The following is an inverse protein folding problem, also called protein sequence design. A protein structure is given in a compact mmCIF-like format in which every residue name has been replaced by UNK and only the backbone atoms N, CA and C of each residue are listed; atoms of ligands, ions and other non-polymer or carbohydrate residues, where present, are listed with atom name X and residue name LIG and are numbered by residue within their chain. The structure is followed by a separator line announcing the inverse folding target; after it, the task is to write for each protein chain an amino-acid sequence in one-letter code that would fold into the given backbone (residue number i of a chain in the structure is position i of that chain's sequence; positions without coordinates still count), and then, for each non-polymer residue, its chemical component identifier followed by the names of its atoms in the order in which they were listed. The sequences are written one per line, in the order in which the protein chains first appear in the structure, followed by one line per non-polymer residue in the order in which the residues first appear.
data_IF_852855941382
#
_entry.id   IF_852855941382
#
_cell.length_a   1.000
_cell.length_b   1.000
_cell.length_c   1.000
_cell.angle_alpha   90.00
_cell.angle_beta   90.00
_cell.angle_gamma   90.00
#
_symmetry.space_group_name_H-M   'P 1'
#
loop_
_entity.id
_entity.type
_entity.pdbx_description
1 polymer ?
#
# COMPACT_ATOMS: atom_id res chain seq x y z
N UNK A 1 -21.59 -12.41 7.82
CA UNK A 1 -21.59 -13.19 9.31
C UNK A 1 -20.18 -12.72 10.06
N UNK A 2 -19.93 -11.85 10.66
CA UNK A 2 -18.42 -11.93 11.09
C UNK A 2 -18.20 -13.21 11.91
N UNK A 3 -18.04 -14.26 11.76
CA UNK A 3 -17.21 -15.43 12.58
C UNK A 3 -16.29 -15.16 13.42
N UNK A 4 -17.37 -15.06 14.63
CA UNK A 4 -16.74 -14.91 15.96
C UNK A 4 -16.06 -16.28 16.50
N UNK A 5 -14.39 -15.51 16.46
CA UNK A 5 -13.73 -16.50 17.08
C UNK A 5 -13.85 -17.14 18.37
N UNK A 6 -14.63 -18.60 17.93
CA UNK A 6 -15.06 -19.31 19.34
C UNK A 6 -14.12 -19.04 20.65
N UNK A 7 -15.11 -19.53 21.58
CA UNK A 7 -14.91 -19.73 22.91
C UNK A 7 -13.81 -21.00 22.91
N UNK A 8 -13.81 -21.66 21.67
CA UNK A 8 -12.73 -22.89 21.91
C UNK A 8 -11.72 -22.37 20.84
N UNK A 9 -11.58 -21.13 20.28
CA UNK A 9 -10.07 -20.88 19.93
C UNK A 9 -8.73 -20.73 20.68
N UNK A 10 -7.47 -21.63 20.21
CA UNK A 10 -6.11 -21.85 21.14
C UNK A 10 -5.42 -20.68 20.20
N UNK A 11 -4.06 -20.18 20.88
CA UNK A 11 -3.22 -19.32 20.53
C UNK A 11 -1.99 -20.38 20.73
N UNK A 12 -1.07 -20.42 19.92
CA UNK A 12 0.02 -21.15 19.70
C UNK A 12 0.85 -20.28 20.59
N UNK A 13 1.92 -21.47 21.52
CA UNK A 13 2.74 -20.63 22.39
C UNK A 13 3.90 -19.96 21.64
N UNK A 14 5.00 -19.17 22.51
CA UNK A 14 6.21 -19.25 22.04
C UNK A 14 7.13 -20.69 22.81
N UNK A 15 7.58 -21.25 22.38
CA UNK A 15 8.17 -22.32 22.77
C UNK A 15 7.52 -23.49 23.55
N UNK A 16 7.38 -24.07 24.58
CA UNK A 16 7.24 -25.48 24.62
C UNK A 16 5.92 -25.46 25.68
N UNK A 17 4.94 -26.09 25.74
CA UNK A 17 3.87 -25.85 26.49
C UNK A 17 2.30 -26.33 25.80
N UNK A 18 1.12 -26.49 26.59
CA UNK A 18 -0.20 -26.50 25.96
C UNK A 18 -0.85 -24.85 25.29
N UNK A 19 -0.94 -25.06 24.07
CA UNK A 19 -1.90 -23.46 23.44
C UNK A 19 -2.81 -22.91 24.10
N UNK A 20 -2.73 -21.73 24.05
CA UNK A 20 -3.26 -20.67 25.20
C UNK A 20 -4.45 -20.87 24.72
N UNK A 21 -6.18 -21.34 25.38
CA UNK A 21 -6.79 -20.46 25.07
C UNK A 21 -7.57 -19.03 25.00
N UNK A 22 -7.52 -19.14 23.88
CA UNK A 22 -7.48 -17.15 23.66
C UNK A 22 -8.92 -16.70 23.26
N UNK A 23 -9.83 -17.39 22.86
CA UNK A 23 -11.13 -16.96 22.77
C UNK A 23 -11.51 -15.66 24.19
N UNK A 24 -12.07 -16.00 25.27
CA UNK A 24 -11.91 -15.14 26.27
C UNK A 24 -10.66 -13.99 26.30
N UNK A 25 -9.70 -14.17 25.59
CA UNK A 25 -8.65 -12.77 25.61
C UNK A 25 -9.16 -11.39 24.61
N UNK A 26 -10.04 -11.89 23.46
CA UNK A 26 -9.82 -11.56 21.89
C UNK A 26 -10.46 -10.00 22.58
N UNK A 27 -11.33 -9.61 23.00
CA UNK A 27 -12.27 -8.85 23.61
C UNK A 27 -11.60 -8.02 24.59
N UNK A 28 -10.90 -8.32 25.38
CA UNK A 28 -9.30 -7.52 25.96
C UNK A 28 -8.30 -6.99 25.20
N UNK A 29 -8.13 -8.09 24.37
CA UNK A 29 -6.58 -7.91 23.22
C UNK A 29 -7.46 -6.31 22.49
N UNK A 30 -9.02 -6.69 21.98
CA UNK A 30 -8.88 -5.50 20.88
C UNK A 30 -9.36 -4.35 21.92
N UNK A 31 -8.98 -3.71 23.19
CA UNK A 31 -8.82 -2.39 23.80
C UNK A 31 -7.70 -2.40 23.54
N UNK A 32 -6.63 -2.77 22.75
CA UNK A 32 -5.27 -2.33 22.04
C UNK A 32 -4.30 -2.37 22.98
N UNK A 33 -3.16 -1.14 23.27
CA UNK A 33 -2.09 -1.07 24.22
C UNK A 33 -2.53 -0.91 25.66
N UNK A 34 -4.16 -0.42 25.70
CA UNK A 34 -4.36 -0.27 27.52
C UNK A 34 -4.74 -1.19 28.06
N UNK A 35 -4.91 -2.25 27.17
CA UNK A 35 -5.21 -3.94 28.09
C UNK A 35 -4.03 -4.81 28.17
N UNK A 36 -2.81 -4.53 27.90
CA UNK A 36 -1.41 -4.56 28.18
C UNK A 36 -1.04 -5.13 29.90
N UNK A 37 -1.62 -4.87 30.59
CA UNK A 37 -1.51 -5.05 32.09
C UNK A 37 -2.88 -6.03 32.86
N UNK A 38 -3.66 -6.09 32.03
CA UNK A 38 -4.90 -7.01 32.22
C UNK A 38 -4.66 -8.37 31.25
N UNK A 39 -3.43 -8.12 30.04
CA UNK A 39 -3.79 -9.69 29.70
C UNK A 39 -2.19 -10.47 30.46
N UNK A 40 -2.42 -11.85 30.08
CA UNK A 40 -1.76 -12.58 30.76
C UNK A 40 -0.41 -12.39 30.44
N UNK A 41 0.63 -12.96 30.89
CA UNK A 41 2.29 -12.97 30.24
C UNK A 41 2.64 -13.18 29.47
N UNK A 42 1.75 -14.71 28.96
CA UNK A 42 1.87 -15.75 27.58
C UNK A 42 1.73 -14.74 26.24
N UNK A 43 0.82 -13.61 26.44
CA UNK A 43 0.18 -13.11 25.19
C UNK A 43 -0.04 -11.49 25.26
N UNK A 44 1.04 -11.80 26.24
CA UNK A 44 2.05 -9.54 25.79
C UNK A 44 1.77 -9.52 24.67
N UNK A 45 1.24 -8.27 24.69
CA UNK A 45 1.37 -7.44 22.80
C UNK A 45 0.48 -8.50 21.52
N UNK A 46 -0.52 -9.35 21.92
CA UNK A 46 -1.34 -9.97 21.23
C UNK A 46 -2.56 -8.93 20.79
N UNK A 47 -2.64 -7.55 21.09
CA UNK A 47 -3.05 -7.08 20.54
C UNK A 47 -2.45 -5.96 19.75
N UNK A 48 -1.43 -6.48 19.37
CA UNK A 48 -0.64 -5.82 18.20
C UNK A 48 -1.20 -6.82 16.42
N UNK A 49 -2.02 -7.50 16.84
CA UNK A 49 -2.28 -8.62 15.80
C UNK A 49 -3.06 -8.25 14.92
N UNK A 50 -2.75 -7.88 13.75
CA UNK A 50 -3.69 -7.63 12.23
C UNK A 50 -4.24 -8.92 11.68
N UNK A 51 -3.78 -9.85 12.27
CA UNK A 51 -4.17 -11.22 11.40
C UNK A 51 -3.78 -12.37 12.60
N UNK A 52 -5.13 -13.01 12.72
CA UNK A 52 -5.03 -14.34 13.17
C UNK A 52 -5.10 -15.40 12.00
N UNK A 53 -3.66 -16.24 11.83
CA UNK A 53 -3.92 -16.99 10.54
C UNK A 53 -3.90 -18.97 11.87
N UNK A 54 -4.60 -19.82 10.84
CA UNK A 54 -4.90 -21.25 11.11
C UNK A 54 -5.10 -21.88 9.77
N UNK A 55 -5.47 -23.35 9.71
CA UNK A 55 -5.73 -23.95 8.74
C UNK A 55 -7.15 -24.56 8.63
N UNK A 56 -7.50 -24.61 8.06
CA UNK A 56 -9.16 -25.22 7.69
C UNK A 56 -9.69 -26.21 8.94
N UNK A 57 -10.46 -25.64 9.74
CA UNK A 57 -10.87 -26.71 10.48
C UNK A 57 -10.05 -26.96 11.84
N UNK A 58 -8.71 -26.07 11.91
CA UNK A 58 -8.07 -26.30 13.36
C UNK A 58 -8.38 -25.05 14.17
N UNK A 59 -9.05 -25.40 15.60
CA UNK A 59 -8.80 -24.22 16.19
C UNK A 59 -7.53 -23.63 17.05
N UNK A 60 -6.63 -23.94 16.13
CA UNK A 60 -5.65 -23.56 16.54
C UNK A 60 -4.86 -22.44 15.90
N UNK A 61 -4.39 -21.19 16.48
CA UNK A 61 -4.07 -19.65 15.19
C UNK A 61 -3.05 -19.41 16.01
N UNK A 62 -2.00 -19.11 15.28
CA UNK A 62 -1.18 -18.13 15.37
C UNK A 62 -0.90 -16.75 14.85
N UNK A 63 -0.59 -15.68 15.64
CA UNK A 63 -1.22 -14.04 15.65
C UNK A 63 0.24 -13.57 14.87
N UNK A 64 -0.28 -12.75 13.76
CA UNK A 64 0.21 -12.60 12.90
C UNK A 64 0.43 -11.14 12.93
N UNK A 65 1.60 -9.93 13.06
CA UNK A 65 1.37 -8.49 12.44
C UNK A 65 1.87 -8.40 11.54
N UNK A 66 1.34 -7.31 10.44
CA UNK A 66 1.97 -6.78 9.19
C UNK A 66 2.25 -5.51 9.17
N UNK A 67 3.13 -4.86 8.49
CA UNK A 67 3.78 -3.81 9.01
C UNK A 67 4.50 -3.52 7.26
N UNK A 68 3.93 -2.14 7.09
CA UNK A 68 4.12 -1.39 5.75
C UNK A 68 5.81 -1.23 5.75
N UNK A 69 6.69 -1.05 6.51
CA UNK A 69 7.69 -0.59 6.64
C UNK A 69 8.73 -1.75 7.97
N UNK A 70 9.04 -2.17 7.83
CA UNK A 70 9.80 -3.52 8.12
C UNK A 70 10.65 -2.94 9.42
N UNK A 71 11.30 -1.43 9.50
CA UNK A 71 12.17 -0.89 10.92
C UNK A 71 11.17 -0.54 11.82
N UNK A 72 9.24 -0.95 11.40
CA UNK A 72 8.70 -0.86 12.60
C UNK A 72 8.10 -2.37 13.10
N UNK A 73 8.31 -2.93 12.62
CA UNK A 73 8.33 -4.61 13.25
C UNK A 73 8.75 -4.51 14.21
N UNK A 74 7.63 -4.99 14.95
CA UNK A 74 8.01 -5.18 16.75
C UNK A 74 7.91 -6.70 16.71
N UNK A 75 8.13 -7.80 17.98
CA UNK A 75 7.71 -8.71 18.25
C UNK A 75 7.27 -8.50 19.91
N UNK A 76 7.01 -9.69 20.04
CA UNK A 76 6.26 -9.96 21.21
C UNK A 76 5.87 -11.47 21.66
N UNK A 77 4.95 -11.54 22.87
CA UNK A 77 5.24 -12.87 23.78
C UNK A 77 3.86 -13.59 22.95
N UNK A 78 2.63 -12.84 22.30
CA UNK A 78 1.52 -13.47 21.54
C UNK A 78 2.21 -13.72 20.08
N UNK A 79 3.39 -13.13 19.61
CA UNK A 79 3.10 -12.99 18.38
C UNK A 79 3.94 -14.09 17.64
N UNK A 80 3.98 -14.40 16.68
CA UNK A 80 4.63 -15.09 16.01
C UNK A 80 4.99 -15.22 14.33
N UNK A 81 4.27 -14.24 13.65
CA UNK A 81 4.69 -14.20 11.98
C UNK A 81 5.05 -12.74 12.34
N UNK A 82 5.58 -12.14 11.54
CA UNK A 82 5.84 -10.68 11.24
C UNK A 82 5.95 -10.45 9.38
N UNK A 83 4.56 -9.53 9.03
CA UNK A 83 4.35 -9.66 7.25
C UNK A 83 5.05 -8.35 7.12
N UNK A 84 5.81 -8.47 6.00
CA UNK A 84 6.39 -7.19 5.58
C UNK A 84 6.80 -7.09 3.94
N UNK A 85 6.86 -5.48 3.32
CA UNK A 85 7.02 -5.97 2.59
C UNK A 85 9.03 -6.01 2.08
N UNK A 86 8.93 -6.77 0.84
CA UNK A 86 10.90 -6.93 0.33
C UNK A 86 11.49 -5.74 0.67
N UNK A 87 12.68 -5.89 1.54
CA UNK A 87 13.77 -4.84 1.54
C UNK A 87 15.02 -4.67 1.12
N UNK A 88 15.49 -4.44 -0.26
CA UNK A 88 16.88 -4.36 -0.35
C UNK A 88 17.94 -4.36 0.60
N UNK A 89 17.74 -3.71 1.24
CA UNK A 89 18.87 -3.31 2.13
C UNK A 89 19.12 -4.41 3.85
N UNK A 90 18.10 -5.20 3.66
CA UNK A 90 17.90 -5.87 4.94
C UNK A 90 17.74 -7.43 5.15
N UNK A 91 18.28 -7.99 6.26
CA UNK A 91 17.81 -9.76 6.15
C UNK A 91 16.42 -9.99 5.65
N UNK A 92 15.82 -9.66 5.83
CA UNK A 92 14.64 -9.47 4.70
C UNK A 92 14.38 -9.50 3.09
N UNK A 93 15.44 -9.73 2.38
CA UNK A 93 15.71 -9.92 1.12
C UNK A 93 15.18 -11.49 0.92
N UNK A 94 14.88 -12.90 2.04
CA UNK A 94 14.43 -13.99 1.53
C UNK A 94 12.97 -13.49 1.75
N UNK A 95 12.45 -15.11 1.59
CA UNK A 95 10.87 -14.58 1.45
C UNK A 95 10.54 -15.22 2.75
N UNK A 96 11.31 -15.93 3.44
CA UNK A 96 10.29 -16.65 4.86
C UNK A 96 12.56 -16.57 5.64
N UNK A 97 12.29 -15.49 6.86
CA UNK A 97 13.41 -15.59 7.99
C UNK A 97 13.01 -15.66 9.57
N UNK A 98 13.65 -16.38 9.82
CA UNK A 98 13.24 -16.35 11.85
C UNK A 98 14.33 -15.19 11.98
N UNK A 99 13.52 -13.77 12.85
CA UNK A 99 14.20 -12.89 13.47
C UNK A 99 14.13 -13.25 14.72
N UNK A 100 15.55 -14.09 15.62
CA UNK A 100 15.84 -13.99 16.86
C UNK A 100 15.86 -12.47 17.63
N UNK A 101 15.73 -11.47 16.96
CA UNK A 101 16.36 -10.29 17.83
C UNK A 101 14.76 -10.18 17.86
N UNK A 102 13.36 -10.09 17.59
CA UNK A 102 11.94 -10.12 17.23
C UNK A 102 11.02 -11.29 18.13
N UNK A 103 11.90 -12.34 17.86
CA UNK A 103 11.23 -14.07 17.71
C UNK A 103 10.27 -14.24 17.01
N UNK A 104 10.77 -13.80 15.89
CA UNK A 104 9.27 -14.01 14.99
C UNK A 104 9.64 -15.05 13.74
N UNK A 105 9.29 -15.30 12.80
CA UNK A 105 9.62 -15.65 11.84
C UNK A 105 8.63 -14.55 11.06
N UNK A 106 9.20 -14.10 9.97
CA UNK A 106 9.07 -12.96 9.13
C UNK A 106 8.94 -13.18 7.74
N UNK A 107 8.35 -13.10 6.99
CA UNK A 107 7.24 -13.27 5.84
C UNK A 107 7.57 -12.00 5.35
N UNK A 108 8.64 -12.16 4.24
CA UNK A 108 8.52 -10.96 3.28
C UNK A 108 7.93 -11.02 2.05
N UNK A 109 7.09 -10.22 1.74
CA UNK A 109 5.90 -10.36 0.50
C UNK A 109 7.25 -9.86 -0.53
N UNK A 110 7.09 -10.14 -1.96
CA UNK A 110 7.82 -9.08 -3.05
C UNK A 110 6.88 -7.86 -2.95
N UNK A 111 7.69 -6.58 -3.24
CA UNK A 111 6.84 -5.32 -3.20
C UNK A 111 7.98 -4.75 -3.94
N UNK A 112 8.02 -5.62 -5.49
CA UNK A 112 9.21 -4.62 -6.93
C UNK A 112 8.87 -3.42 -7.27
N UNK A 113 7.79 -2.80 -6.73
CA UNK A 113 7.48 -1.35 -6.97
C UNK A 113 7.45 -0.34 -5.64
N UNK A 114 7.78 -0.98 -3.99
CA UNK A 114 7.34 -0.33 -3.01
C UNK A 114 5.88 0.22 -3.18
N UNK A 115 4.76 -0.12 -2.45
CA UNK A 115 3.99 0.83 -2.25
C UNK A 115 4.30 2.14 -1.32
N UNK A 116 5.67 2.00 -0.28
CA UNK A 116 5.93 2.95 0.68
C UNK A 116 7.21 3.69 -0.78
N UNK A 117 7.45 2.94 -1.47
CA UNK A 117 8.12 3.64 -2.52
C UNK A 117 7.73 4.43 -3.59
N UNK A 118 6.23 4.04 -3.96
CA UNK A 118 5.57 4.35 -5.02
C UNK A 118 4.85 5.78 -4.45
N UNK A 119 4.61 5.84 -3.03
CA UNK A 119 3.78 6.62 -2.50
C UNK A 119 5.06 7.89 -2.06
N UNK A 120 6.19 7.56 -1.59
CA UNK A 120 7.24 8.79 -1.14
C UNK A 120 7.46 8.96 -2.71
N UNK A 121 7.62 8.69 -3.79
CA UNK A 121 7.85 9.27 -4.94
C UNK A 121 6.94 10.01 -5.54
N UNK A 122 5.85 9.92 -5.60
CA UNK A 122 4.38 10.40 -5.93
C UNK A 122 4.42 11.62 -5.41
N UNK A 123 4.47 11.21 -3.74
CA UNK A 123 4.26 12.25 -2.76
C UNK A 123 5.67 13.69 -2.92
N UNK A 124 7.17 13.16 -3.13
CA UNK A 124 7.92 13.94 -3.60
C UNK A 124 7.85 14.04 -4.94
N UNK A 125 7.87 13.95 -5.73
CA UNK A 125 7.12 14.49 -7.34
C UNK A 125 6.23 16.20 -6.79
N UNK A 126 5.48 15.95 -6.35
CA UNK A 126 4.35 16.94 -6.00
C UNK A 126 4.88 17.89 -5.17
N UNK A 127 5.83 17.28 -3.90
CA UNK A 127 6.22 18.64 -3.00
C UNK A 127 7.20 18.98 -4.01
N UNK A 128 8.08 18.65 -4.44
CA UNK A 128 8.86 19.21 -5.29
C UNK A 128 8.22 20.16 -6.33
N UNK A 129 7.26 19.70 -7.01
CA UNK A 129 6.45 20.58 -8.09
C UNK A 129 6.16 21.99 -7.52
N UNK A 130 5.94 21.97 -6.07
CA UNK A 130 5.29 23.31 -5.16
C UNK A 130 6.37 24.00 -4.93
N UNK A 131 7.28 23.54 -4.53
CA UNK A 131 8.37 24.02 -3.98
C UNK A 131 9.23 24.87 -5.04
N UNK A 132 9.22 24.13 -6.09
CA UNK A 132 10.07 24.97 -7.71
C UNK A 132 8.86 25.87 -7.87
N UNK A 133 7.72 25.67 -7.93
CA UNK A 133 6.60 26.67 -8.99
C UNK A 133 6.44 27.76 -7.68
N UNK A 134 6.44 27.78 -6.49
CA UNK A 134 6.66 28.58 -5.10
C UNK A 134 8.06 29.32 -5.19
N UNK A 135 9.04 29.02 -5.76
CA UNK A 135 10.48 29.58 -5.82
C UNK A 135 11.28 29.10 -4.65
N UNK A 136 10.84 28.22 -3.53
CA UNK A 136 11.41 28.16 -2.63
C UNK A 136 13.05 26.99 -2.18
N UNK A 137 13.32 27.13 -1.52
CA UNK A 137 14.59 26.36 -1.17
C UNK A 137 14.53 24.70 -1.87
N UNK A 138 15.22 24.26 -2.64
CA UNK A 138 15.15 23.04 -2.56
C UNK A 138 15.13 21.75 -1.65
N UNK A 139 14.41 21.22 -1.14
CA UNK A 139 14.49 19.53 -0.15
C UNK A 139 15.78 19.12 -0.47
N UNK A 140 16.06 18.74 0.99
CA UNK A 140 17.46 17.88 0.94
C UNK A 140 18.66 16.98 -0.14
N UNK A 141 19.06 16.94 -0.48
CA UNK A 141 19.97 16.56 -1.56
C UNK A 141 20.36 14.81 -1.68
N UNK A 142 19.33 14.69 -0.63
CA UNK A 142 19.52 12.90 -0.32
C UNK A 142 18.14 12.43 -0.56
N UNK A 143 16.77 13.56 -0.63
CA UNK A 143 15.67 12.83 -0.59
C UNK A 143 15.52 13.21 -1.87
N UNK A 144 16.36 13.19 -3.13
CA UNK A 144 15.54 13.15 -4.88
C UNK A 144 14.70 11.98 -5.02
N UNK A 145 13.74 12.02 -5.28
CA UNK A 145 12.81 11.17 -5.75
C UNK A 145 13.26 10.17 -7.30
N UNK A 146 13.02 9.18 -7.41
CA UNK A 146 13.20 8.05 -8.67
C UNK A 146 13.34 9.60 -9.65
N UNK A 147 13.57 9.09 -10.88
CA UNK A 147 13.77 8.99 -12.36
C UNK A 147 12.19 9.31 -13.11
N UNK A 148 11.30 8.35 -12.84
CA UNK A 148 9.31 8.53 -12.87
C UNK A 148 9.14 9.72 -12.15
N UNK A 149 9.60 9.82 -10.74
CA UNK A 149 9.06 10.94 -10.04
C UNK A 149 9.34 11.99 -10.45
N UNK A 150 10.50 12.32 -10.93
CA UNK A 150 11.03 13.78 -11.72
C UNK A 150 10.58 13.97 -12.67
N UNK A 151 10.34 13.06 -13.62
CA UNK A 151 9.34 13.45 -15.11
C UNK A 151 8.13 13.66 -14.83
N UNK A 152 7.42 13.14 -13.47
CA UNK A 152 6.27 13.92 -13.14
C UNK A 152 6.04 14.76 -12.71
N UNK A 153 6.70 15.29 -12.04
CA UNK A 153 6.89 16.48 -11.57
C UNK A 153 7.55 17.54 -12.24
N UNK A 154 8.24 17.47 -13.76
CA UNK A 154 8.63 18.54 -14.53
C UNK A 154 6.53 18.58 -15.57
N UNK A 155 6.17 17.45 -15.51
CA UNK A 155 5.20 17.60 -16.10
C UNK A 155 3.79 18.61 -15.35
N UNK A 156 3.72 18.39 -14.04
CA UNK A 156 3.40 19.32 -13.11
C UNK A 156 3.44 20.62 -13.10
N UNK A 157 4.92 21.01 -13.33
CA UNK A 157 5.28 22.24 -13.44
C UNK A 157 5.14 23.20 -14.86
N UNK A 158 5.08 22.14 -15.88
CA UNK A 158 4.59 22.34 -17.15
C UNK A 158 2.82 22.88 -17.43
N UNK A 159 2.06 22.45 -16.19
CA UNK A 159 0.43 22.99 -16.10
C UNK A 159 0.55 23.81 -14.90
N UNK A 160 1.54 24.75 -14.45
CA UNK A 160 1.84 25.19 -13.85
C UNK A 160 0.26 26.50 -12.95
N UNK A 161 -0.29 26.59 -14.24
CA UNK A 161 -1.54 27.36 -14.43
C UNK A 161 -3.11 26.12 -14.08
N UNK A 162 -2.77 25.45 -14.33
CA UNK A 162 -3.84 24.23 -13.84
C UNK A 162 -3.96 24.47 -12.30
N UNK A 163 -5.86 23.95 -12.13
CA UNK A 163 -6.08 24.34 -11.01
C UNK A 163 -5.91 22.26 -10.83
N UNK A 164 -5.83 22.26 -8.97
CA UNK A 164 -5.27 20.93 -8.33
C UNK A 164 -6.49 19.81 -8.68
N UNK A 165 -7.50 19.89 -9.58
CA UNK A 165 -8.76 19.53 -9.76
C UNK A 165 -8.79 18.99 -11.08
N UNK A 166 -8.13 19.86 -12.16
CA UNK A 166 -7.80 19.53 -13.42
C UNK A 166 -6.21 18.82 -13.08
N UNK A 167 -5.73 18.81 -12.65
CA UNK A 167 -4.42 18.28 -12.65
C UNK A 167 -4.64 16.44 -12.21
N UNK A 168 -5.34 16.37 -10.87
CA UNK A 168 -5.73 14.82 -10.56
C UNK A 168 -6.77 14.52 -11.63
N UNK A 169 -7.82 14.84 -12.60
CA UNK A 169 -8.37 14.40 -13.46
C UNK A 169 -7.56 13.96 -14.30
N UNK A 170 -6.58 14.85 -15.12
CA UNK A 170 -5.78 14.05 -15.88
C UNK A 170 -4.68 13.23 -15.72
N UNK A 171 -4.34 13.11 -14.67
CA UNK A 171 -3.58 11.85 -13.89
C UNK A 171 -4.86 10.87 -13.66
N UNK A 172 -5.71 10.66 -13.33
CA UNK A 172 -7.06 9.87 -13.26
C UNK A 172 -6.60 9.34 -14.70
N UNK A 173 -6.80 10.22 -15.77
CA UNK A 173 -6.59 9.25 -17.66
C UNK A 173 -5.75 9.14 -17.87
N UNK A 174 -4.74 9.38 -17.35
CA UNK A 174 -3.59 8.75 -17.73
C UNK A 174 -2.88 7.77 -16.86
N UNK A 175 -3.35 7.63 -15.29
CA UNK A 175 -3.51 5.63 -14.68
C UNK A 175 -4.52 4.96 -15.99
N UNK A 176 -5.67 5.18 -15.99
CA UNK A 176 -6.50 4.43 -16.53
C UNK A 176 -6.23 4.17 -18.16
N UNK A 177 -4.90 4.42 -18.61
CA UNK A 177 -4.69 4.20 -20.05
C UNK A 177 -4.76 2.51 -20.37
N UNK A 178 -4.44 1.31 -19.11
CA UNK A 178 -4.46 0.04 -19.33
C UNK A 178 -5.40 -0.29 -18.57
N UNK A 179 -5.90 -0.01 -17.98
CA UNK A 179 -7.44 -0.83 -17.26
C UNK A 179 -8.34 -1.91 -17.92
N UNK A 180 -8.98 -1.30 -18.90
CA UNK A 180 -9.57 -1.45 -19.43
C UNK A 180 -9.43 -1.51 -20.91
N UNK A 181 -8.77 -2.93 -21.54
CA UNK A 181 -8.70 -3.20 -23.23
C UNK A 181 -9.79 -3.61 -23.82
N UNK A 182 -10.21 -2.61 -23.97
CA UNK A 182 -11.67 -2.61 -24.90
C UNK A 182 -11.28 -2.42 -26.62
N UNK A 183 -11.46 -3.66 -27.10
CA UNK A 183 -10.82 -4.29 -28.34
C UNK A 183 -12.61 -3.54 -29.12
N UNK A 184 -12.49 -2.19 -29.60
CA UNK A 184 -13.38 -1.60 -30.52
C UNK A 184 -13.19 -2.05 -31.97
N UNK A 185 -13.39 -3.00 -32.53
CA UNK A 185 -13.28 -3.31 -33.51
C UNK A 185 -14.14 -2.90 -34.29
N UNK A 186 -14.19 -1.57 -35.11
CA UNK A 186 -14.85 -0.57 -36.09
C UNK A 186 -15.58 -2.01 -37.14
N UNK A 187 -16.42 -2.20 -37.34
CA UNK A 187 -17.28 -2.78 -38.66
C UNK A 187 -17.50 -1.57 -38.96
N UNK A 188 -16.77 -1.34 -40.30
CA UNK A 188 -17.52 -0.69 -41.68
C UNK A 188 -18.53 -0.90 -41.73
N UNK A 189 -19.10 0.23 -41.83
CA UNK A 189 -20.70 0.18 -42.24
C UNK A 189 -21.35 1.31 -43.13
N UNK A 190 -21.29 1.32 -44.30
CA UNK A 190 -21.02 2.57 -45.60
C UNK A 190 -22.03 3.30 -45.16
N UNK A 191 -21.57 4.86 -44.88
CA UNK A 191 -21.89 6.09 -44.38
C UNK A 191 -22.79 5.79 -45.76
N UNK A 192 -24.04 6.35 -45.86
CA UNK A 192 -25.17 7.14 -46.60
C UNK A 192 -24.64 8.59 -47.50
N UNK A 193 -24.99 8.96 -48.84
CA UNK A 193 -24.60 9.52 -49.42
C UNK A 193 -24.77 11.01 -48.77
N UNK A 194 -25.50 11.00 -47.69
CA UNK A 194 -26.38 12.37 -47.44
C UNK A 194 -25.66 12.68 -46.17
N UNK A 195 -24.69 11.88 -45.47
CA UNK A 195 -24.15 12.28 -44.09
C UNK A 195 -22.98 12.93 -44.23
N UNK A 196 -22.93 14.39 -44.85
CA UNK A 196 -21.98 14.88 -44.52
C UNK A 196 -21.88 15.94 -43.21
N UNK A 197 -20.97 15.35 -42.30
CA UNK A 197 -20.75 16.06 -41.10
C UNK A 197 -19.70 17.37 -41.14
N UNK A 198 -20.37 18.52 -41.20
CA UNK A 198 -19.34 19.99 -41.51
C UNK A 198 -18.78 19.89 -39.44
N UNK A 199 -17.52 19.89 -39.52
CA UNK A 199 -16.97 20.03 -38.15
C UNK A 199 -15.92 21.14 -38.68
N UNK A 200 -16.59 22.15 -38.02
CA UNK A 200 -16.59 23.38 -37.34
C UNK A 200 -16.39 24.04 -36.31
N UNK A 201 -16.07 23.18 -34.96
CA UNK A 201 -15.86 23.68 -34.33
C UNK A 201 -14.30 24.91 -33.67
N UNK A 202 -14.40 25.93 -33.48
CA UNK A 202 -13.41 26.50 -32.19
C UNK A 202 -12.74 26.11 -31.39
N UNK A 203 -11.84 25.88 -31.93
CA UNK A 203 -11.18 25.12 -30.63
C UNK A 203 -10.70 25.87 -29.35
N UNK A 204 -11.24 25.72 -28.29
CA UNK A 204 -11.04 26.20 -27.07
C UNK A 204 -9.40 26.12 -26.79
N UNK A 205 -8.46 27.19 -26.94
CA UNK A 205 -7.45 27.11 -26.56
C UNK A 205 -7.10 27.69 -25.14
N UNK A 206 -7.57 26.11 -24.10
CA UNK A 206 -7.00 26.56 -22.78
C UNK A 206 -6.30 24.63 -22.96
N UNK A 207 -5.10 24.54 -23.08
CA UNK A 207 -4.31 23.31 -23.18
C UNK A 207 -4.92 22.76 -22.19
N UNK A 208 -6.19 21.50 -21.59
CA UNK A 208 -5.90 21.04 -20.79
C UNK A 208 -4.54 19.89 -20.43
N UNK A 209 -4.64 19.86 -18.85
CA UNK A 209 -3.49 19.34 -18.71
C UNK A 209 -3.34 17.74 -19.26
N UNK A 210 -2.13 17.32 -19.72
CA UNK A 210 -2.25 15.90 -20.39
C UNK A 210 -0.79 15.39 -19.90
N UNK A 211 -1.07 14.69 -19.32
CA UNK A 211 0.56 13.38 -19.08
C UNK A 211 0.55 12.31 -19.97
N UNK A 212 2.03 12.43 -19.56
CA UNK A 212 2.68 11.38 -20.61
C UNK A 212 3.09 9.93 -20.00
N UNK A 213 2.82 8.80 -20.36
CA UNK A 213 3.28 7.49 -19.44
C UNK A 213 4.36 7.59 -19.19
N UNK A 214 4.71 7.34 -17.43
CA UNK A 214 6.06 7.54 -16.88
C UNK A 214 6.50 5.51 -17.60
N UNK A 215 7.32 5.89 -18.31
CA UNK A 215 8.22 4.17 -18.70
C UNK A 215 8.56 3.31 -17.68
#
# INVERSE_FOLDING_TARGET
MVDEAGNDSFLLPQGSGRPFRFGHWVSVAAQGYTAEDQLNARIKKIWKTDLFLSVEDDPRYFAATVKSNVMQLEGGQGLRVGIVPEHSSTAYKKEVTYDESKGLWVVSLADPNGFMGLFNDGYGAVARAFLALGKHESANYWAVPSAKAQKLRDQIIKYKDATAIEVVDALNEAAQQDLLSTNDKLISVNAPHWLHVKKMQPTVISPKPKFVKLD
#
